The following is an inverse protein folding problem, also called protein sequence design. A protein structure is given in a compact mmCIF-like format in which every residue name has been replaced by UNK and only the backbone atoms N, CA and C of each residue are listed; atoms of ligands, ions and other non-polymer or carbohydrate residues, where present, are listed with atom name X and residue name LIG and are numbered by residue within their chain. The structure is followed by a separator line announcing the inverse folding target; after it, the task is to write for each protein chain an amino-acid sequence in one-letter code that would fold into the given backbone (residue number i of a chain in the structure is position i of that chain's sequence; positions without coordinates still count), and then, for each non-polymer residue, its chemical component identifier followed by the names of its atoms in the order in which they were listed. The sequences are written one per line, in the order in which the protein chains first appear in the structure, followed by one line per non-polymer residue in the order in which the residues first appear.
data_IF_105305323025
#
_entry.id   IF_105305323025
#
_cell.length_a   1.000
_cell.length_b   1.000
_cell.length_c   1.000
_cell.angle_alpha   90.00
_cell.angle_beta   90.00
_cell.angle_gamma   90.00
#
_symmetry.space_group_name_H-M   'P 1'
#
loop_
_entity.id
_entity.type
_entity.pdbx_description
1 polymer ?
#
# COMPACT_ATOMS: atom_id res chain seq x y z
N UNK A 1 48.12 5.12 19.89
CA UNK A 1 48.01 4.76 18.07
C UNK A 1 46.97 5.52 17.53
N UNK A 2 47.62 6.38 16.51
CA UNK A 2 46.85 7.72 16.01
C UNK A 2 46.03 7.13 15.09
N UNK A 3 44.93 7.51 14.70
CA UNK A 3 43.92 7.48 12.85
C UNK A 3 43.54 8.95 12.98
N UNK A 4 44.50 10.30 12.72
CA UNK A 4 43.54 11.51 12.45
C UNK A 4 42.64 11.63 11.34
N UNK A 5 41.81 12.32 11.31
CA UNK A 5 40.69 11.98 10.31
C UNK A 5 40.41 13.51 10.50
N UNK A 6 40.79 14.26 9.33
CA UNK A 6 40.65 15.53 8.80
C UNK A 6 39.36 15.45 8.27
N UNK A 7 38.24 16.85 8.89
CA UNK A 7 37.11 17.19 7.97
C UNK A 7 37.90 18.20 7.15
N UNK A 8 37.70 17.05 5.95
CA UNK A 8 37.60 18.53 4.49
C UNK A 8 36.33 19.33 4.67
N UNK A 9 36.08 20.67 4.71
CA UNK A 9 35.03 21.22 4.88
C UNK A 9 35.65 21.84 3.68
N UNK A 10 34.89 21.56 2.49
CA UNK A 10 34.37 22.34 1.68
C UNK A 10 33.58 23.46 1.29
N UNK A 11 33.51 24.41 1.16
CA UNK A 11 32.47 25.67 1.76
C UNK A 11 32.14 26.21 0.48
N UNK A 12 31.10 25.77 0.12
CA UNK A 12 30.07 26.53 -0.55
C UNK A 12 28.83 27.39 -0.62
N UNK A 13 29.11 28.57 0.12
CA UNK A 13 28.77 29.75 0.40
C UNK A 13 27.96 29.78 -1.15
N UNK A 14 26.94 29.67 -1.52
CA UNK A 14 26.12 30.37 -2.73
C UNK A 14 24.76 30.32 -1.81
N UNK A 15 23.74 30.90 -1.49
CA UNK A 15 22.67 31.22 -0.75
C UNK A 15 21.85 31.01 -1.76
N UNK A 16 20.72 29.98 -1.61
CA UNK A 16 19.50 30.12 -2.21
C UNK A 16 18.53 29.37 -1.20
N UNK A 17 17.87 30.83 -1.70
CA UNK A 17 16.37 30.04 -0.17
C UNK A 17 15.42 29.54 -1.33
N UNK A 18 14.87 28.24 -1.38
CA UNK A 18 14.23 28.12 -2.46
C UNK A 18 14.28 26.09 -2.49
N UNK A 19 12.85 26.03 -2.17
CA UNK A 19 12.44 24.58 -2.51
C UNK A 19 13.48 23.19 -1.66
N UNK A 20 13.17 23.08 -0.44
CA UNK A 20 13.42 21.40 -0.17
C UNK A 20 12.41 20.75 -0.92
N UNK A 21 13.20 20.13 -2.67
CA UNK A 21 12.36 19.04 -3.22
C UNK A 21 12.68 17.70 -2.52
N UNK A 22 12.15 16.99 -1.99
CA UNK A 22 11.61 15.52 -1.33
C UNK A 22 11.51 14.97 -2.10
N UNK A 23 13.53 14.75 -2.33
CA UNK A 23 13.33 13.77 -3.30
C UNK A 23 13.43 12.35 -2.36
N UNK A 24 11.86 11.68 -2.50
CA UNK A 24 11.56 10.13 -2.38
C UNK A 24 12.51 9.22 -3.06
N UNK A 25 13.54 8.86 -2.74
CA UNK A 25 14.30 7.86 -3.49
C UNK A 25 13.80 6.53 -3.27
N UNK A 26 12.54 6.06 -4.52
CA UNK A 26 12.59 4.47 -4.08
C UNK A 26 13.64 3.70 -4.46
N UNK A 27 13.70 3.01 -3.38
CA UNK A 27 14.81 2.39 -3.23
C UNK A 27 14.40 0.99 -4.29
N UNK A 28 15.30 0.37 -5.34
CA UNK A 28 14.74 -0.28 -6.19
C UNK A 28 13.73 -1.53 -5.83
N UNK A 29 12.98 -2.27 -6.80
CA UNK A 29 12.12 -3.33 -7.09
C UNK A 29 13.29 -4.27 -5.96
N UNK A 30 12.10 -4.50 -4.65
CA UNK A 30 10.86 -5.63 -4.24
C UNK A 30 10.03 -5.00 -3.91
N UNK A 31 8.85 -4.13 -3.80
CA UNK A 31 7.68 -4.52 -3.45
C UNK A 31 7.41 -6.22 -2.59
N UNK A 32 7.77 -6.34 -1.18
CA UNK A 32 7.58 -7.39 -0.44
C UNK A 32 6.65 -7.20 -0.87
N UNK A 33 5.53 -7.78 -1.78
CA UNK A 33 4.40 -8.77 -1.55
C UNK A 33 4.53 -9.29 -0.39
N UNK A 34 3.98 -9.20 0.77
CA UNK A 34 3.94 -10.59 1.90
C UNK A 34 3.33 -11.85 0.85
N UNK A 35 4.10 -12.78 1.02
CA UNK A 35 4.17 -13.82 -0.22
C UNK A 35 2.65 -14.54 1.35
N UNK A 36 2.40 -14.21 2.53
CA UNK A 36 1.37 -15.01 3.35
C UNK A 36 0.01 -14.00 2.24
N UNK A 37 -0.21 -14.63 1.56
CA UNK A 37 -1.72 -14.82 0.72
C UNK A 37 -2.36 -15.50 1.43
N UNK A 38 -3.70 -15.10 2.55
CA UNK A 38 -4.12 -16.05 3.21
C UNK A 38 -5.11 -16.60 2.37
N UNK A 39 -5.52 -17.89 1.92
CA UNK A 39 -7.03 -18.21 1.50
C UNK A 39 -8.10 -18.34 1.89
N UNK A 40 -8.13 -17.65 3.52
CA UNK A 40 -8.98 -17.67 4.21
C UNK A 40 -9.74 -15.86 3.57
N UNK A 41 -10.77 -16.40 3.12
CA UNK A 41 -11.88 -15.24 3.00
C UNK A 41 -12.01 -14.30 3.50
N UNK A 42 -12.27 -14.80 5.09
CA UNK A 42 -12.30 -13.68 5.68
C UNK A 42 -11.37 -12.66 6.08
N UNK A 43 -10.09 -13.06 5.80
CA UNK A 43 -8.64 -12.01 5.52
C UNK A 43 -8.78 -10.96 4.53
N UNK A 44 -8.88 -12.03 3.40
CA UNK A 44 -9.03 -11.18 2.25
C UNK A 44 -10.80 -10.09 2.33
N UNK A 45 -11.33 -10.06 2.81
CA UNK A 45 -12.22 -9.43 3.30
C UNK A 45 -12.29 -8.26 4.40
N UNK A 46 -11.75 -9.00 4.89
CA UNK A 46 -10.47 -7.88 6.26
C UNK A 46 -9.63 -6.99 5.99
N UNK A 47 -9.22 -7.48 4.66
CA UNK A 47 -7.70 -6.49 3.67
C UNK A 47 -8.61 -5.65 2.60
N UNK A 48 -9.41 -6.12 1.88
CA UNK A 48 -10.15 -5.55 0.89
C UNK A 48 -10.88 -3.97 1.31
N UNK A 49 -11.50 -4.29 2.43
CA UNK A 49 -12.55 -3.04 3.25
C UNK A 49 -11.55 -1.70 3.36
N UNK A 50 -9.82 -1.89 3.92
CA UNK A 50 -9.94 -0.03 4.09
C UNK A 50 -8.72 0.15 2.87
N UNK A 51 -8.51 -1.26 1.98
CA UNK A 51 -7.64 -1.09 0.66
C UNK A 51 -8.99 0.34 -0.32
N UNK A 52 -9.83 -0.55 -0.48
CA UNK A 52 -11.24 0.31 -1.48
C UNK A 52 -11.19 1.86 -1.00
N UNK A 53 -11.17 1.92 0.11
CA UNK A 53 -11.48 3.19 1.13
C UNK A 53 -10.31 4.34 0.92
N UNK A 54 -8.72 3.38 0.84
CA UNK A 54 -7.75 4.12 0.47
C UNK A 54 -7.85 4.29 -1.15
N UNK A 55 -8.21 3.92 -2.10
CA UNK A 55 -8.30 3.90 -3.29
C UNK A 55 -9.63 5.18 -3.77
N UNK A 56 -10.88 5.36 -2.76
CA UNK A 56 -11.68 6.03 -3.21
C UNK A 56 -10.89 7.48 -2.35
N UNK A 57 -10.23 7.95 -1.53
CA UNK A 57 -9.74 8.70 -1.05
C UNK A 57 -8.63 9.43 -2.07
N UNK A 58 -7.77 8.37 -2.60
CA UNK A 58 -6.78 8.86 -3.80
C UNK A 58 -7.77 9.25 -4.93
N UNK A 59 -8.78 8.90 -5.81
CA UNK A 59 -9.61 9.08 -6.78
C UNK A 59 -10.14 10.95 -5.79
N UNK A 60 -10.77 10.91 -4.84
CA UNK A 60 -11.11 12.39 -4.63
C UNK A 60 -10.07 12.98 -4.21
N UNK A 61 -8.96 12.93 -3.85
CA UNK A 61 -8.06 14.10 -4.03
C UNK A 61 -7.49 14.16 -5.47
N UNK A 62 -7.59 13.78 -6.58
CA UNK A 62 -7.32 13.88 -7.94
C UNK A 62 -8.62 14.41 -8.71
N UNK A 63 -9.33 14.77 -7.76
CA UNK A 63 -10.93 15.40 -8.29
C UNK A 63 -11.82 14.47 -9.09
N UNK A 64 -11.49 13.37 -8.67
CA UNK A 64 -12.20 12.34 -9.54
C UNK A 64 -13.35 11.66 -8.28
N UNK A 65 -14.80 11.37 -9.37
CA UNK A 65 -15.55 10.35 -8.32
C UNK A 65 -14.85 9.26 -7.56
N UNK A 66 -15.66 8.83 -6.55
CA UNK A 66 -14.94 7.31 -6.20
C UNK A 66 -15.36 6.09 -6.72
N UNK A 67 -14.06 5.46 -6.76
CA UNK A 67 -14.33 3.96 -7.48
C UNK A 67 -14.90 3.19 -7.74
N UNK A 68 -15.15 2.98 -6.17
CA UNK A 68 -15.82 2.17 -5.66
C UNK A 68 -17.09 2.45 -4.54
N UNK A 69 -18.12 3.24 -4.88
CA UNK A 69 -19.45 3.88 -3.85
C UNK A 69 -20.20 2.78 -3.51
N UNK A 70 -19.05 1.62 -3.00
CA UNK A 70 -20.58 0.65 -2.17
C UNK A 70 -20.06 0.20 -0.42
N UNK A 71 -20.58 -0.24 -0.02
CA UNK A 71 -20.18 -0.71 1.06
C UNK A 71 -20.31 -2.22 1.42
N UNK A 72 -19.55 -3.12 1.66
CA UNK A 72 -19.41 -4.63 2.00
C UNK A 72 -20.25 -4.81 3.34
N UNK A 73 -21.57 -4.94 3.33
CA UNK A 73 -22.47 -5.25 4.38
C UNK A 73 -22.54 -6.88 4.76
N UNK A 74 -22.60 -6.55 6.15
CA UNK A 74 -22.82 -8.42 6.51
C UNK A 74 -23.33 -9.05 5.22
N UNK A 75 -24.56 -9.26 5.30
CA UNK A 75 -25.23 -10.28 4.02
C UNK A 75 -24.21 -10.49 2.88
N UNK A 76 -23.41 -9.79 2.29
CA UNK A 76 -22.60 -9.27 0.89
C UNK A 76 -21.96 -10.41 1.53
N UNK A 77 -21.29 -10.03 2.73
CA UNK A 77 -19.87 -11.51 3.04
C UNK A 77 -19.94 -12.42 3.57
N UNK A 78 -21.74 -12.90 3.61
CA UNK A 78 -21.99 -13.94 3.62
C UNK A 78 -22.22 -14.54 2.32
N UNK A 79 -22.40 -14.00 1.47
CA UNK A 79 -22.41 -13.96 0.26
C UNK A 79 -20.79 -14.73 -0.78
N UNK A 80 -20.02 -13.90 -0.15
CA UNK A 80 -19.06 -14.04 -0.18
C UNK A 80 -18.12 -15.41 0.29
N UNK A 81 -18.45 -16.02 1.11
CA UNK A 81 -17.78 -16.79 2.21
C UNK A 81 -18.77 -17.85 1.22
N UNK A 82 -19.86 -17.80 1.10
CA UNK A 82 -20.62 -19.43 0.38
C UNK A 82 -20.21 -19.33 -0.87
N UNK A 83 -19.66 -18.37 -1.84
CA UNK A 83 -18.96 -18.49 -3.08
C UNK A 83 -17.66 -19.47 -2.75
N UNK A 84 -16.89 -18.83 -2.35
CA UNK A 84 -15.41 -19.72 -1.43
C UNK A 84 -15.67 -20.84 -1.28
N UNK A 85 -16.16 -21.09 -0.10
CA UNK A 85 -17.13 -22.53 0.01
C UNK A 85 -16.91 -23.49 -1.10
N UNK A 86 -18.37 -22.73 -1.73
CA UNK A 86 -18.27 -23.66 -3.03
C UNK A 86 -17.22 -23.64 -4.18
N UNK A 87 -16.43 -23.11 -4.17
CA UNK A 87 -15.65 -22.78 -5.09
C UNK A 87 -14.22 -24.48 -4.31
N UNK A 88 -13.91 -24.09 -3.03
CA UNK A 88 -13.23 -24.97 -2.48
C UNK A 88 -13.69 -26.37 -2.47
N UNK A 89 -15.25 -26.66 -2.25
CA UNK A 89 -15.78 -27.55 -2.08
C UNK A 89 -15.59 -28.79 -3.44
N UNK A 90 -15.71 -27.82 -5.14
CA UNK A 90 -15.86 -28.10 -6.34
C UNK A 90 -13.99 -28.47 -6.45
N UNK A 91 -12.89 -27.81 -5.70
CA UNK A 91 -11.65 -28.44 -6.25
C UNK A 91 -11.45 -29.63 -5.73
N UNK A 92 -11.82 -29.62 -4.30
CA UNK A 92 -11.90 -31.11 -3.39
C UNK A 92 -12.31 -32.38 -4.49
N UNK A 93 -13.07 -32.43 -5.09
CA UNK A 93 -13.97 -33.58 -6.48
C UNK A 93 -13.24 -34.08 -7.42
#
# INVERSE_FOLDING_TARGET
MRAMITPLVSGNRRGDRGSAALSVRYRGNRCAVPEDHTDDVDDLIATWIPLSRALNQLNRSMGKDDLYPFTLSPVVQDKLRFADATVAAAQAR
#
